data_IF_630823166489
#
_entry.id   IF_630823166489
#
_cell.length_a   1.000
_cell.length_b   1.000
_cell.length_c   1.000
_cell.angle_alpha   90.00
_cell.angle_beta   90.00
_cell.angle_gamma   90.00
#
_symmetry.space_group_name_H-M   'P 1'
#
loop_
_entity.id
_entity.type
_entity.pdbx_description
1 polymer ?
#
# COMPACT_ATOMS: atom_id res chain seq x y z
N UNK A 1 22.41 -37.37 -53.97
CA UNK A 1 21.38 -37.38 -52.75
C UNK A 1 21.99 -37.39 -51.82
N UNK A 2 22.01 -36.24 -50.65
CA UNK A 2 21.14 -34.85 -50.57
C UNK A 2 22.37 -33.78 -50.06
N UNK A 3 22.54 -32.77 -50.06
CA UNK A 3 22.60 -31.31 -49.44
C UNK A 3 22.22 -31.72 -47.87
N UNK A 4 22.69 -31.39 -47.03
CA UNK A 4 21.78 -30.98 -45.84
C UNK A 4 22.35 -29.87 -45.00
N UNK A 5 21.90 -28.41 -46.34
CA UNK A 5 21.87 -27.15 -45.73
C UNK A 5 21.34 -27.05 -43.68
N UNK A 6 22.25 -27.04 -43.46
CA UNK A 6 21.45 -26.54 -42.03
C UNK A 6 21.65 -25.00 -41.63
N UNK A 7 20.27 -24.08 -41.46
CA UNK A 7 20.09 -22.87 -41.85
C UNK A 7 20.11 -22.43 -40.02
N UNK A 8 21.56 -21.18 -40.13
CA UNK A 8 21.54 -20.64 -39.12
C UNK A 8 20.49 -19.35 -38.77
N UNK A 9 19.48 -20.13 -38.07
CA UNK A 9 18.64 -19.01 -37.30
C UNK A 9 18.84 -17.99 -36.36
N UNK A 10 19.08 -16.59 -36.97
CA UNK A 10 19.88 -15.40 -36.11
C UNK A 10 18.17 -15.31 -35.32
N UNK A 11 17.88 -16.17 -34.20
CA UNK A 11 16.74 -15.23 -33.53
C UNK A 11 17.51 -13.62 -32.52
N UNK A 12 16.77 -13.05 -33.03
CA UNK A 12 17.65 -11.94 -32.45
C UNK A 12 16.77 -11.56 -31.09
N UNK A 13 17.58 -11.61 -29.91
CA UNK A 13 17.02 -11.18 -29.04
C UNK A 13 16.33 -10.15 -28.94
N UNK A 14 15.02 -9.47 -28.86
CA UNK A 14 13.90 -8.76 -28.29
C UNK A 14 13.91 -8.48 -26.97
N UNK A 15 15.03 -7.80 -26.38
CA UNK A 15 14.74 -7.53 -25.06
C UNK A 15 13.89 -6.51 -25.23
N UNK A 16 12.54 -6.99 -24.46
CA UNK A 16 11.27 -6.55 -24.03
C UNK A 16 12.07 -6.14 -22.56
N UNK A 17 12.46 -4.66 -22.71
CA UNK A 17 12.56 -3.82 -21.40
C UNK A 17 11.13 -3.97 -20.81
N UNK A 18 10.53 -4.59 -20.53
CA UNK A 18 9.58 -4.55 -18.75
C UNK A 18 10.18 -3.30 -18.03
N UNK A 19 10.12 -2.12 -18.44
CA UNK A 19 9.96 -1.06 -16.93
C UNK A 19 8.77 -1.55 -16.32
N UNK A 20 8.98 -2.02 -15.13
CA UNK A 20 8.94 -2.29 -13.88
C UNK A 20 8.39 -0.74 -13.68
N UNK A 21 7.17 -0.20 -14.35
CA UNK A 21 6.32 0.76 -13.18
C UNK A 21 6.12 0.26 -12.04
N UNK A 22 7.17 0.96 -11.08
CA UNK A 22 6.97 0.87 -9.45
C UNK A 22 5.49 2.07 -9.34
N UNK A 23 4.38 1.15 -9.46
CA UNK A 23 3.15 2.08 -8.64
C UNK A 23 3.70 2.30 -7.02
N UNK A 24 4.34 3.64 -6.86
CA UNK A 24 4.11 3.74 -5.49
C UNK A 24 2.72 4.14 -4.79
N UNK A 25 2.38 2.82 -4.42
CA UNK A 25 0.89 3.17 -3.78
C UNK A 25 1.21 2.72 -2.05
N UNK A 26 0.45 3.60 -1.49
CA UNK A 26 0.35 3.87 -0.05
C UNK A 26 0.67 2.63 0.83
N UNK A 27 1.21 2.69 2.03
CA UNK A 27 0.64 1.54 3.03
C UNK A 27 -0.11 1.67 4.15
N UNK A 28 -0.24 1.04 5.04
CA UNK A 28 -0.44 1.59 6.32
C UNK A 28 0.00 0.06 7.07
N UNK A 29 0.61 0.08 8.43
CA UNK A 29 0.88 -0.81 9.48
C UNK A 29 -0.08 -0.54 10.47
N UNK A 30 -0.78 -2.07 10.30
CA UNK A 30 -1.90 -1.91 12.37
C UNK A 30 -0.97 -2.63 12.69
N UNK A 31 -1.20 -2.50 13.87
CA UNK A 31 -0.93 -3.02 15.40
C UNK A 31 -1.58 -2.95 16.48
N UNK A 32 -2.08 -4.44 17.37
CA UNK A 32 -2.38 -4.72 18.33
C UNK A 32 -1.99 -4.91 19.76
N UNK A 33 -2.54 -4.50 20.85
CA UNK A 33 -2.46 -5.52 21.80
C UNK A 33 -2.92 -7.14 21.93
N UNK A 34 -2.21 -8.04 22.36
CA UNK A 34 -2.59 -9.53 22.09
C UNK A 34 -3.36 -9.30 23.27
N UNK A 35 -4.71 -10.30 22.83
CA UNK A 35 -5.80 -10.80 24.14
C UNK A 35 -4.98 -11.91 25.00
N UNK A 36 -5.83 -12.29 25.70
CA UNK A 36 -5.16 -13.55 27.15
C UNK A 36 -5.96 -14.50 27.51
N UNK A 37 -6.86 -14.84 26.63
CA UNK A 37 -7.61 -16.15 26.09
C UNK A 37 -6.88 -17.07 25.98
N UNK A 38 -7.20 -18.25 26.74
CA UNK A 38 -6.46 -19.94 26.53
C UNK A 38 -6.82 -20.13 25.13
N UNK A 39 -7.71 -19.76 24.35
CA UNK A 39 -8.50 -20.54 23.17
C UNK A 39 -8.51 -19.59 22.09
N UNK A 40 -7.76 -18.24 22.21
CA UNK A 40 -7.22 -17.54 21.15
C UNK A 40 -6.65 -18.09 19.97
N UNK A 41 -7.15 -18.53 19.03
CA UNK A 41 -6.81 -18.75 17.58
C UNK A 41 -6.76 -17.59 16.49
N UNK A 42 -6.89 -16.50 16.48
CA UNK A 42 -6.06 -15.24 15.97
C UNK A 42 -7.25 -14.10 15.94
N UNK A 43 -6.78 -13.77 14.81
CA UNK A 43 -7.72 -12.31 14.63
C UNK A 43 -7.96 -12.10 13.25
N UNK A 44 -9.11 -11.36 12.84
CA UNK A 44 -9.12 -10.79 11.50
C UNK A 44 -9.48 -8.69 11.45
N UNK A 45 -8.92 -8.82 10.61
CA UNK A 45 -9.18 -7.67 10.50
C UNK A 45 -9.97 -6.86 9.45
N UNK A 46 -10.83 -6.14 9.59
CA UNK A 46 -11.74 -5.19 9.09
C UNK A 46 -11.99 -4.13 8.13
N UNK A 47 -11.51 -3.78 6.94
CA UNK A 47 -10.67 -2.39 6.43
C UNK A 47 -11.72 -1.91 5.33
N UNK A 48 -11.56 -0.64 5.19
CA UNK A 48 -12.57 0.24 4.01
C UNK A 48 -12.18 1.61 4.22
N UNK A 49 -12.86 2.19 3.33
CA UNK A 49 -12.87 4.05 3.15
C UNK A 49 -14.04 4.35 3.79
N UNK A 50 -15.45 3.80 4.16
CA UNK A 50 -16.25 4.63 4.86
C UNK A 50 -15.84 4.28 6.66
N UNK A 51 -16.39 4.57 7.43
CA UNK A 51 -16.63 4.80 8.82
C UNK A 51 -17.26 3.49 9.39
N UNK A 52 -17.62 2.88 9.84
CA UNK A 52 -18.25 1.48 10.52
C UNK A 52 -19.24 2.09 11.28
N UNK A 53 -20.77 1.58 10.76
CA UNK A 53 -22.23 1.54 10.90
C UNK A 53 -22.37 0.49 12.32
N UNK A 54 -21.94 -0.77 13.13
CA UNK A 54 -21.84 -1.52 13.83
C UNK A 54 -20.80 -1.84 14.29
N UNK A 55 -21.11 -2.57 15.57
CA UNK A 55 -20.94 -2.86 16.77
C UNK A 55 -20.04 -4.63 17.10
N UNK A 56 -20.57 -5.48 15.94
CA UNK A 56 -20.97 -7.00 15.98
C UNK A 56 -21.07 -6.99 14.10
N UNK A 57 -19.86 -8.14 13.51
CA UNK A 57 -19.53 -8.38 12.72
C UNK A 57 -20.60 -10.10 12.54
N UNK A 58 -20.83 -10.33 13.47
CA UNK A 58 -22.20 -11.05 13.71
C UNK A 58 -23.56 -11.15 12.66
N UNK A 59 -23.60 -9.43 13.69
CA UNK A 59 -24.40 -8.67 12.75
C UNK A 59 -25.09 -8.16 11.54
N UNK A 60 -23.92 -7.54 11.32
CA UNK A 60 -23.89 -6.64 10.00
C UNK A 60 -22.81 -6.96 9.07
N UNK A 61 -21.97 -8.11 9.05
CA UNK A 61 -20.89 -8.67 8.50
C UNK A 61 -19.50 -7.80 8.77
N UNK A 62 -19.79 -6.95 7.27
CA UNK A 62 -18.58 -5.89 7.28
C UNK A 62 -19.32 -4.76 7.90
N UNK A 63 -20.44 -4.06 7.81
CA UNK A 63 -21.07 -3.48 8.71
C UNK A 63 -20.55 -1.65 8.39
N UNK A 64 -20.15 -1.82 7.06
CA UNK A 64 -19.67 -0.81 6.44
C UNK A 64 -18.21 -0.70 5.84
N UNK A 65 -17.48 -1.93 6.26
CA UNK A 65 -16.42 -1.89 6.03
C UNK A 65 -16.20 -2.43 4.62
N UNK A 66 -15.47 -2.63 3.38
CA UNK A 66 -15.57 -3.06 2.13
C UNK A 66 -14.78 -4.36 2.51
N UNK A 67 -14.25 -4.63 2.97
CA UNK A 67 -13.58 -6.42 2.89
C UNK A 67 -12.98 -6.33 5.03
N UNK A 68 -12.58 -7.79 4.35
CA UNK A 68 -12.29 -8.28 5.63
C UNK A 68 -11.03 -9.36 5.67
N UNK A 69 -9.62 -9.36 6.25
CA UNK A 69 -9.04 -10.39 6.16
C UNK A 69 -8.16 -11.02 7.19
N UNK A 70 -8.02 -12.61 7.41
CA UNK A 70 -7.75 -13.45 8.14
C UNK A 70 -6.38 -13.47 8.25
N UNK A 71 -5.45 -12.75 9.65
CA UNK A 71 -4.48 -12.24 9.40
C UNK A 71 -3.21 -14.17 10.56
N UNK A 72 -4.27 -14.61 11.46
CA UNK A 72 -4.11 -15.12 12.25
C UNK A 72 -3.62 -15.02 13.14
N UNK A 73 -2.96 -15.71 14.27
CA UNK A 73 -2.08 -15.15 15.57
C UNK A 73 -1.06 -14.20 15.15
N UNK A 74 -1.15 -12.95 14.56
CA UNK A 74 -0.33 -12.34 14.58
C UNK A 74 -0.85 -11.04 15.20
N UNK A 75 -0.02 -10.20 16.09
CA UNK A 75 0.32 -8.87 16.22
C UNK A 75 0.13 -7.24 15.04
N UNK A 76 0.65 -7.85 14.01
CA UNK A 76 0.83 -6.48 13.23
C UNK A 76 0.30 -7.27 11.79
N UNK A 77 0.12 -6.03 10.84
CA UNK A 77 -0.39 -6.53 9.54
C UNK A 77 -0.13 -5.22 9.17
N UNK A 78 0.29 -5.56 7.89
CA UNK A 78 0.86 -4.39 6.65
C UNK A 78 0.34 -4.12 5.55
N UNK A 79 -0.70 -3.66 5.03
CA UNK A 79 -1.37 -3.28 4.03
C UNK A 79 -0.31 -2.57 3.06
N UNK A 80 -0.54 -3.62 1.96
CA UNK A 80 0.48 -2.45 1.51
C UNK A 80 -0.85 -1.90 -0.53
N UNK A 81 -0.10 -1.17 -1.24
CA UNK A 81 -1.11 -1.15 -2.39
C UNK A 81 -2.58 -0.26 -2.11
N UNK A 82 -2.62 0.40 -0.95
CA UNK A 82 -3.49 1.29 -0.78
C UNK A 82 -3.83 2.43 -1.20
N UNK A 83 -4.89 3.21 -2.14
CA UNK A 83 -5.32 4.48 -2.78
C UNK A 83 -4.46 5.57 -1.92
N UNK A 84 -3.79 6.58 -2.72
CA UNK A 84 -3.19 7.65 -1.91
C UNK A 84 -4.41 8.92 -1.98
N UNK A 85 -4.36 9.48 -0.99
CA UNK A 85 -5.12 10.44 -0.41
C UNK A 85 -6.53 10.14 -0.34
N UNK A 86 -6.36 8.97 0.06
CA UNK A 86 -7.73 7.99 0.90
C UNK A 86 -7.49 7.88 1.94
N UNK A 87 -8.41 8.03 3.09
CA UNK A 87 -9.00 7.53 4.37
C UNK A 87 -9.38 6.22 4.58
N UNK A 88 -8.80 5.76 4.88
CA UNK A 88 -9.14 4.20 5.10
C UNK A 88 -8.91 4.13 6.88
N UNK A 89 -10.30 2.64 6.97
CA UNK A 89 -10.98 2.71 8.63
C UNK A 89 -10.62 0.82 8.83
N UNK A 90 -10.10 0.89 10.09
CA UNK A 90 -9.97 -0.44 10.12
C UNK A 90 -10.15 -1.04 11.35
N UNK A 91 -10.53 -2.00 11.90
CA UNK A 91 -11.26 -2.39 13.01
C UNK A 91 -10.43 -4.44 13.02
N UNK A 92 -10.40 -4.13 14.25
CA UNK A 92 -9.09 -6.00 14.59
C UNK A 92 -10.58 -6.69 15.62
N UNK A 93 -10.93 -7.78 15.22
CA UNK A 93 -11.45 -8.77 15.83
C UNK A 93 -10.68 -9.97 16.30
N UNK A 94 -11.21 -10.75 17.21
CA UNK A 94 -10.31 -12.23 17.87
C UNK A 94 -11.12 -13.24 17.77
N UNK A 95 -10.97 -14.47 17.38
CA UNK A 95 -11.65 -15.65 17.25
C UNK A 95 -11.27 -16.61 17.80
N UNK A 96 -11.80 -17.39 18.70
CA UNK A 96 -11.32 -18.39 19.35
C UNK A 96 -11.42 -20.06 18.14
N UNK A 97 -10.80 -21.22 18.74
CA UNK A 97 -10.37 -22.40 18.37
C UNK A 97 -11.63 -22.74 18.09
N UNK A 98 -12.97 -22.34 18.17
CA UNK A 98 -14.15 -22.89 17.70
C UNK A 98 -14.93 -22.03 16.58
N UNK A 99 -14.19 -21.45 16.22
CA UNK A 99 -14.28 -19.82 15.25
C UNK A 99 -15.29 -18.85 15.87
N UNK A 100 -15.69 -18.66 17.13
CA UNK A 100 -16.47 -17.94 17.52
C UNK A 100 -15.41 -16.37 17.66
N UNK A 101 -16.36 -15.54 16.89
CA UNK A 101 -15.86 -13.94 16.92
C UNK A 101 -15.75 -13.02 17.82
N UNK A 102 -15.31 -12.26 18.34
CA UNK A 102 -15.55 -11.41 18.95
C UNK A 102 -16.38 -10.64 18.43
N UNK A 103 -16.80 -9.03 19.49
CA UNK A 103 -17.51 -7.73 18.55
C UNK A 103 -15.97 -6.99 18.53
N UNK A 104 -16.04 -6.13 17.86
CA UNK A 104 -14.94 -5.47 17.14
C UNK A 104 -14.01 -4.30 17.97
N UNK A 105 -12.91 -4.31 17.89
CA UNK A 105 -12.15 -3.20 18.50
C UNK A 105 -12.40 -1.97 18.50
N UNK A 106 -11.96 -1.02 19.21
CA UNK A 106 -12.22 0.61 18.86
C UNK A 106 -11.52 0.70 16.73
N UNK A 107 -12.56 1.43 16.57
CA UNK A 107 -11.87 1.73 15.23
C UNK A 107 -11.12 2.63 15.32
N UNK A 108 -9.57 2.79 14.29
CA UNK A 108 -8.88 3.52 13.91
C UNK A 108 -8.98 4.12 12.53
N UNK A 109 -8.41 4.74 12.33
CA UNK A 109 -7.99 5.34 11.20
C UNK A 109 -6.86 5.81 10.14
N UNK A 110 -6.17 6.27 9.06
CA UNK A 110 -5.12 6.38 8.19
C UNK A 110 -5.43 7.18 6.90
N UNK A 111 -5.55 8.52 6.96
CA UNK A 111 -5.11 8.95 5.36
C UNK A 111 -3.74 8.35 5.17
N UNK A 112 -3.75 8.20 3.80
CA UNK A 112 -2.52 7.60 2.81
C UNK A 112 -1.89 8.83 2.29
N UNK A 113 -1.32 9.26 2.53
CA UNK A 113 -0.92 10.58 2.55
C UNK A 113 -0.26 10.34 0.46
N UNK A 114 -0.10 10.82 -0.56
CA UNK A 114 0.30 11.49 -1.63
C UNK A 114 1.96 11.16 -1.48
N UNK A 115 2.73 10.68 -2.34
CA UNK A 115 4.09 10.40 -2.06
C UNK A 115 4.63 11.58 -2.61
N UNK A 116 4.34 12.72 -3.48
CA UNK A 116 5.00 13.52 -4.19
C UNK A 116 4.16 14.69 -2.79
N UNK A 117 3.59 14.94 -2.16
CA UNK A 117 3.01 16.18 -1.82
C UNK A 117 4.19 16.04 -0.42
N UNK A 118 5.35 16.96 -0.55
CA UNK A 118 6.62 17.19 0.15
C UNK A 118 6.78 17.74 0.84
N UNK A 119 5.42 19.01 1.25
CA UNK A 119 4.82 19.54 2.35
C UNK A 119 3.88 19.02 3.21
N UNK A 120 3.06 18.11 3.02
CA UNK A 120 1.77 17.75 3.71
C UNK A 120 1.29 18.36 4.17
N UNK A 121 0.94 19.33 2.88
CA UNK A 121 -0.61 20.48 3.35
C UNK A 121 -1.41 19.78 2.40
N UNK A 122 -1.40 18.27 1.85
CA UNK A 122 -2.50 17.07 1.24
C UNK A 122 -3.04 17.86 -0.37
N UNK A 123 -1.72 18.47 -0.77
CA UNK A 123 -2.18 19.20 -2.23
C UNK A 123 -1.17 19.17 -3.35
N UNK A 124 -0.56 18.39 -4.21
CA UNK A 124 0.28 18.36 -4.78
C UNK A 124 0.79 19.57 -6.04
N UNK A 125 1.47 20.96 -5.70
CA UNK A 125 1.73 21.75 -6.43
C UNK A 125 3.18 22.29 -6.40
N UNK A 126 3.28 23.74 -6.58
CA UNK A 126 4.78 24.46 -6.81
C UNK A 126 5.41 24.27 -5.59
N UNK A 127 5.06 24.18 -4.60
CA UNK A 127 5.58 23.94 -3.15
C UNK A 127 6.37 23.10 -3.17
N UNK A 128 5.45 21.86 -3.51
CA UNK A 128 6.59 20.67 -3.56
C UNK A 128 7.32 20.33 -4.69
N UNK A 129 6.96 20.98 -5.87
CA UNK A 129 7.60 21.14 -7.14
C UNK A 129 9.29 21.51 -6.46
N UNK A 130 9.31 22.86 -5.70
CA UNK A 130 10.30 23.42 -5.57
C UNK A 130 11.05 22.79 -4.49
N UNK A 131 10.58 22.24 -3.53
CA UNK A 131 11.36 21.05 -2.83
C UNK A 131 12.17 19.67 -3.67
N UNK A 132 11.11 19.62 -4.58
CA UNK A 132 11.78 18.51 -5.13
C UNK A 132 13.19 18.83 -5.76
N UNK A 133 12.84 20.04 -6.85
CA UNK A 133 13.60 20.85 -7.24
C UNK A 133 15.16 21.57 -6.37
N UNK A 134 15.37 21.52 -5.23
CA UNK A 134 15.85 21.84 -4.20
C UNK A 134 16.97 21.11 -3.81
N UNK A 135 16.47 19.34 -4.04
CA UNK A 135 16.85 18.76 -3.47
C UNK A 135 17.76 17.57 -4.98
N UNK A 136 17.49 18.48 -6.14
CA UNK A 136 17.88 17.91 -7.49
C UNK A 136 19.12 16.90 -7.77
N UNK A 137 19.69 15.95 -8.06
CA UNK A 137 20.71 15.33 -8.19
C UNK A 137 21.23 15.05 -6.75
N UNK A 138 20.28 14.54 -5.64
CA UNK A 138 20.63 14.47 -4.05
C UNK A 138 20.69 13.34 -4.07
N UNK A 139 21.81 12.08 -3.44
CA UNK A 139 21.88 11.10 -3.23
C UNK A 139 21.63 10.58 -2.12
N UNK A 140 20.97 11.27 -1.35
CA UNK A 140 20.90 10.39 0.00
C UNK A 140 19.22 10.34 0.66
N UNK A 141 18.48 9.26 -0.43
CA UNK A 141 17.03 9.27 -0.18
C UNK A 141 16.34 10.16 1.12
N UNK A 142 16.45 11.94 0.26
CA UNK A 142 16.03 13.04 0.83
C UNK A 142 14.34 12.93 1.04
N UNK A 143 13.19 13.09 1.42
CA UNK A 143 11.99 13.12 1.20
C UNK A 143 11.47 13.15 -0.52
N UNK A 144 12.22 13.99 -1.19
CA UNK A 144 11.97 14.23 -2.92
C UNK A 144 12.62 13.13 -3.69
N UNK A 145 13.29 12.10 -3.10
CA UNK A 145 13.18 10.95 -3.89
C UNK A 145 12.34 9.61 -3.18
N UNK A 146 11.26 10.09 -4.35
CA UNK A 146 9.80 9.80 -4.63
C UNK A 146 9.31 8.20 -4.59
N UNK A 147 10.46 7.86 -5.63
CA UNK A 147 10.71 6.59 -6.21
C UNK A 147 11.46 5.73 -4.97
N UNK A 148 12.48 6.37 -4.06
CA UNK A 148 13.50 5.84 -3.00
C UNK A 148 14.52 4.94 -4.03
N UNK A 149 14.70 5.44 -5.30
CA UNK A 149 15.71 4.87 -6.60
C UNK A 149 17.30 5.21 -5.76
N UNK A 150 17.55 6.07 -4.74
CA UNK A 150 18.31 7.17 -4.00
C UNK A 150 18.95 8.08 -4.65
N UNK A 151 17.92 8.66 -5.88
CA UNK A 151 18.63 9.62 -6.58
C UNK A 151 16.92 10.98 -7.22
N UNK A 152 17.30 12.03 -7.07
CA UNK A 152 16.46 12.83 -7.02
C UNK A 152 16.38 13.40 -8.55
N UNK A 153 15.89 12.65 -9.42
CA UNK A 153 16.12 12.63 -10.80
C UNK A 153 14.67 13.02 -11.60
N UNK A 154 14.52 12.88 -12.67
CA UNK A 154 13.30 12.82 -14.01
C UNK A 154 12.15 12.17 -13.53
N UNK A 155 12.48 10.53 -12.95
CA UNK A 155 11.36 9.67 -12.35
C UNK A 155 10.86 10.31 -11.49
N UNK A 156 11.20 10.81 -10.31
CA UNK A 156 10.37 11.88 -9.36
C UNK A 156 9.63 12.75 -9.67
N UNK A 157 10.09 13.75 -10.68
CA UNK A 157 9.55 14.51 -11.18
C UNK A 157 8.19 14.16 -11.80
N UNK A 158 8.54 12.92 -12.96
CA UNK A 158 7.63 12.28 -13.34
C UNK A 158 6.24 12.10 -12.53
N UNK A 159 6.80 11.09 -11.14
CA UNK A 159 5.69 10.78 -10.29
C UNK A 159 5.28 11.77 -9.87
N UNK A 160 5.48 13.62 -9.45
CA UNK A 160 4.99 14.41 -9.00
C UNK A 160 4.19 15.13 -10.08
N UNK A 161 4.38 14.85 -11.11
CA UNK A 161 3.57 15.27 -12.33
C UNK A 161 1.74 14.57 -12.66
N UNK A 162 2.46 13.02 -12.42
CA UNK A 162 1.63 11.80 -11.93
C UNK A 162 0.37 12.27 -10.67
N UNK A 163 0.66 13.21 -10.02
CA UNK A 163 -0.16 13.27 -8.86
C UNK A 163 -0.35 14.83 -8.57
N UNK A 164 -0.32 16.06 -9.94
CA UNK A 164 -0.36 17.23 -9.63
C UNK A 164 -1.65 17.90 -9.64
N UNK A 165 -2.19 18.82 -8.87
CA UNK A 165 -3.15 19.63 -8.80
C UNK A 165 -4.19 18.82 -7.99
N UNK A 166 -3.99 17.56 -7.18
CA UNK A 166 -5.49 16.46 -6.66
C UNK A 166 -4.97 16.78 -5.09
#
# INVERSE_FOLDING_TARGET
>A
MKYKFVALIFLALFAFVFSANFAFAGSATLSWNANTEIDLAGYKIYYGTASRTGTDPKTCGLCGYSASVNVGNVRTYTFSNLTDNTTYYFSVTAYDTSNNESVFSSQVSKLIAKTADLNSDGIVNMQDASILMANWGATSKPKADINQDGFVNMQDASIMMSQWGS
#
